data_IF_432180592079
#
_entry.id   IF_432180592079
#
_cell.length_a   1.000
_cell.length_b   1.000
_cell.length_c   1.000
_cell.angle_alpha   90.00
_cell.angle_beta   90.00
_cell.angle_gamma   90.00
#
_symmetry.space_group_name_H-M   'P 1'
#
loop_
_entity.id
_entity.type
_entity.pdbx_description
1 polymer ?
#
# COMPACT_ATOMS: atom_id res chain seq x y z
N UNK A 1 -44.90 36.91 -59.78
CA UNK A 1 -44.99 36.36 -58.80
C UNK A 1 -44.92 36.95 -57.58
N UNK A 2 -45.56 37.35 -56.74
CA UNK A 2 -45.42 38.10 -55.40
C UNK A 2 -44.59 36.83 -54.46
N UNK A 3 -43.78 37.60 -53.69
CA UNK A 3 -43.15 37.13 -52.40
C UNK A 3 -43.94 37.01 -51.54
N UNK A 4 -44.06 35.59 -50.49
CA UNK A 4 -44.51 35.47 -49.05
C UNK A 4 -43.77 35.26 -48.14
N UNK A 5 -43.93 36.66 -47.04
CA UNK A 5 -43.13 36.76 -45.89
C UNK A 5 -44.09 35.93 -45.24
N UNK A 6 -43.71 35.35 -43.81
CA UNK A 6 -43.98 35.09 -42.65
C UNK A 6 -43.28 35.81 -41.63
N UNK A 7 -43.99 36.41 -40.62
CA UNK A 7 -43.69 37.22 -39.60
C UNK A 7 -43.38 36.14 -38.05
N UNK A 8 -43.22 36.10 -37.28
CA UNK A 8 -43.47 36.01 -35.65
C UNK A 8 -43.23 34.65 -35.00
N UNK A 9 -42.68 34.40 -33.95
CA UNK A 9 -42.78 35.16 -32.60
C UNK A 9 -41.25 34.86 -32.08
N UNK A 10 -40.46 35.89 -31.58
CA UNK A 10 -39.58 35.92 -30.88
C UNK A 10 -39.88 35.00 -28.85
N UNK A 11 -40.13 34.01 -28.64
CA UNK A 11 -40.19 33.56 -26.71
C UNK A 11 -39.11 34.16 -26.23
N UNK A 12 -38.85 35.05 -25.58
CA UNK A 12 -37.77 35.27 -24.56
C UNK A 12 -38.14 34.08 -23.02
N UNK A 13 -37.71 32.87 -22.81
CA UNK A 13 -37.66 32.22 -21.83
C UNK A 13 -36.27 32.75 -20.64
N UNK A 14 -37.06 33.82 -19.91
CA UNK A 14 -36.09 34.35 -18.54
C UNK A 14 -35.60 32.97 -17.77
N UNK A 15 -34.35 32.58 -17.65
CA UNK A 15 -33.87 31.40 -16.88
C UNK A 15 -33.40 32.72 -15.82
N UNK A 16 -34.60 32.14 -15.00
CA UNK A 16 -34.41 32.62 -13.33
C UNK A 16 -33.46 31.73 -13.13
N UNK A 17 -31.61 32.00 -12.94
CA UNK A 17 -30.79 31.63 -11.81
C UNK A 17 -31.44 32.26 -10.87
N UNK A 18 -31.60 30.75 -9.81
CA UNK A 18 -31.58 30.97 -7.94
C UNK A 18 -30.55 30.27 -8.28
N UNK A 19 -29.32 31.91 -7.71
CA UNK A 19 -28.67 31.72 -6.61
C UNK A 19 -29.07 30.80 -5.56
N UNK A 20 -29.27 28.90 -5.71
CA UNK A 20 -29.24 28.57 -4.15
C UNK A 20 -27.27 28.37 -4.02
N UNK A 21 -27.09 29.34 -3.13
CA UNK A 21 -25.80 28.89 -2.26
C UNK A 21 -26.17 27.40 -2.08
N UNK A 22 -24.81 26.10 -2.62
CA UNK A 22 -25.37 25.24 -2.25
C UNK A 22 -23.71 25.46 -0.95
N UNK A 23 -23.94 25.64 0.21
CA UNK A 23 -23.06 25.45 1.10
C UNK A 23 -22.67 24.14 1.15
N UNK A 24 -21.30 23.94 0.33
CA UNK A 24 -20.80 22.50 0.45
C UNK A 24 -20.15 22.57 2.06
N UNK A 25 -20.74 21.84 2.91
CA UNK A 25 -20.19 21.86 4.53
C UNK A 25 -19.26 21.27 3.92
N UNK A 26 -17.99 21.06 4.14
CA UNK A 26 -16.54 20.67 3.86
C UNK A 26 -17.11 19.48 4.98
N UNK A 27 -17.49 18.13 4.54
CA UNK A 27 -17.46 16.90 5.70
C UNK A 27 -15.97 16.63 6.09
N UNK A 28 -15.81 17.49 7.20
CA UNK A 28 -14.66 17.28 8.61
C UNK A 28 -14.41 15.70 8.36
N UNK A 29 -12.92 15.23 7.75
CA UNK A 29 -13.17 13.75 8.13
C UNK A 29 -13.11 13.40 9.18
N UNK A 30 -13.72 13.38 10.14
CA UNK A 30 -13.45 12.64 11.45
C UNK A 30 -12.57 11.85 11.74
N UNK A 31 -10.71 12.28 11.91
CA UNK A 31 -9.98 11.93 12.17
C UNK A 31 -10.36 11.05 12.95
N UNK A 32 -10.38 9.48 12.58
CA UNK A 32 -10.79 8.58 13.51
C UNK A 32 -9.53 8.12 15.03
N UNK A 33 -10.16 8.03 15.57
CA UNK A 33 -9.70 8.19 17.11
C UNK A 33 -8.73 8.03 17.11
N UNK A 34 -7.31 8.36 17.10
CA UNK A 34 -5.46 7.83 17.31
C UNK A 34 -5.43 7.36 18.75
N UNK A 35 -5.24 5.83 18.95
CA UNK A 35 -5.46 5.67 20.21
C UNK A 35 -3.39 6.13 20.94
N UNK A 36 -4.45 7.19 21.61
CA UNK A 36 -2.87 7.81 22.73
C UNK A 36 -3.09 7.35 24.01
N UNK A 37 -1.83 5.97 24.10
CA UNK A 37 -1.14 5.81 24.81
C UNK A 37 -0.46 6.74 25.92
N UNK A 38 -1.04 6.88 27.37
CA UNK A 38 -0.39 7.60 27.97
C UNK A 38 1.55 7.43 28.60
N UNK A 39 2.23 8.08 29.03
CA UNK A 39 3.85 8.57 28.59
C UNK A 39 4.01 7.30 29.65
N UNK A 40 3.41 7.22 30.78
CA UNK A 40 3.34 6.28 32.11
C UNK A 40 3.12 4.73 31.61
N UNK A 41 2.75 4.16 30.81
CA UNK A 41 2.45 3.12 30.44
C UNK A 41 3.86 2.20 29.68
N UNK A 42 3.69 0.71 30.33
CA UNK A 42 4.09 -0.24 29.57
C UNK A 42 3.31 -1.13 27.98
N UNK A 43 3.82 -1.24 27.13
CA UNK A 43 3.04 -1.80 26.32
C UNK A 43 4.01 -3.00 25.52
N UNK A 44 3.15 -4.38 26.11
CA UNK A 44 3.57 -5.17 25.70
C UNK A 44 2.75 -6.05 24.44
N UNK A 45 3.67 -5.99 23.01
CA UNK A 45 3.08 -7.04 21.63
C UNK A 45 4.04 -8.56 22.30
N UNK A 46 2.89 -9.35 22.36
CA UNK A 46 2.77 -11.04 22.30
C UNK A 46 2.43 -11.25 21.50
N UNK A 47 1.79 -10.85 20.20
CA UNK A 47 0.94 -11.55 19.68
C UNK A 47 1.01 -11.09 18.35
N UNK A 48 0.15 -11.82 16.94
CA UNK A 48 0.37 -11.18 15.36
C UNK A 48 -0.45 -9.92 15.39
N UNK A 49 -0.18 -8.61 15.03
CA UNK A 49 -1.36 -7.87 14.92
C UNK A 49 -1.12 -7.24 13.23
N UNK A 50 -2.69 -6.57 12.72
CA UNK A 50 -2.20 -6.10 11.46
C UNK A 50 -3.12 -4.71 11.61
N UNK A 51 -2.20 -3.77 11.47
CA UNK A 51 -2.49 -1.98 11.39
C UNK A 51 -3.99 -2.05 10.27
N UNK A 52 -4.65 -1.03 11.10
CA UNK A 52 -5.91 -1.34 10.05
C UNK A 52 -6.03 0.45 9.73
N UNK A 53 -5.08 1.28 10.41
CA UNK A 53 -5.17 2.69 10.16
C UNK A 53 -2.96 3.48 10.84
N UNK A 54 -2.57 4.67 10.89
CA UNK A 54 -1.86 4.34 11.37
C UNK A 54 -1.83 4.81 13.27
N UNK A 55 -0.70 4.13 13.28
CA UNK A 55 -0.38 3.77 14.77
C UNK A 55 0.26 4.87 14.86
N UNK A 56 0.71 5.75 16.13
CA UNK A 56 1.43 6.20 17.11
C UNK A 56 1.22 5.90 19.12
N UNK A 57 2.88 5.44 19.30
CA UNK A 57 2.83 4.73 20.58
C UNK A 57 3.75 5.58 20.88
N UNK A 58 3.16 6.02 22.11
CA UNK A 58 4.20 6.92 23.22
C UNK A 58 3.97 5.83 24.81
N UNK A 59 5.06 5.60 24.94
CA UNK A 59 5.14 4.63 26.22
C UNK A 59 6.56 4.99 26.63
N UNK A 60 6.64 4.70 27.94
CA UNK A 60 7.57 4.49 28.86
C UNK A 60 8.41 3.36 28.52
N UNK A 61 7.88 2.48 28.22
CA UNK A 61 8.16 1.05 27.30
C UNK A 61 7.55 0.20 26.43
N UNK A 62 8.57 -0.10 25.40
CA UNK A 62 7.84 -0.96 24.57
C UNK A 62 8.25 -2.60 24.57
N UNK A 63 7.71 -3.67 24.96
CA UNK A 63 8.13 -4.98 25.18
C UNK A 63 7.34 -5.72 24.03
N UNK A 64 8.68 -6.02 22.52
CA UNK A 64 8.16 -6.58 22.01
C UNK A 64 9.18 -8.10 22.07
N UNK A 65 8.10 -8.72 22.25
CA UNK A 65 8.10 -10.57 22.40
C UNK A 65 8.30 -10.81 20.59
N UNK A 66 9.01 -12.10 20.88
CA UNK A 66 9.52 -13.11 19.45
C UNK A 66 8.10 -13.56 18.96
N UNK A 67 6.85 -13.61 19.63
CA UNK A 67 5.64 -13.95 19.05
C UNK A 67 4.99 -13.21 18.36
N UNK A 68 5.81 -11.56 18.60
CA UNK A 68 4.93 -10.44 17.85
C UNK A 68 5.40 -10.77 16.20
N UNK A 69 4.46 -10.30 15.47
CA UNK A 69 4.40 -9.93 14.20
C UNK A 69 3.62 -9.67 13.73
N UNK A 70 3.97 -7.44 13.26
CA UNK A 70 3.09 -6.61 13.67
C UNK A 70 2.98 -5.95 12.19
N UNK A 71 2.20 -6.47 10.95
CA UNK A 71 2.09 -5.84 9.52
C UNK A 71 1.39 -4.50 10.35
N UNK A 72 2.26 -3.99 9.36
CA UNK A 72 1.62 -2.14 9.12
C UNK A 72 1.06 -2.21 7.55
N UNK A 73 1.59 -2.65 6.78
CA UNK A 73 0.85 -2.58 5.08
C UNK A 73 1.48 -0.99 4.91
N UNK A 74 0.40 -0.73 4.60
CA UNK A 74 0.65 1.06 3.79
C UNK A 74 0.67 1.83 4.97
N UNK A 75 0.16 1.79 6.50
CA UNK A 75 -0.20 2.30 6.96
C UNK A 75 1.13 3.23 8.01
N UNK A 76 1.52 4.24 8.30
CA UNK A 76 2.31 4.58 9.23
C UNK A 76 2.81 4.28 10.42
N UNK A 77 3.63 3.69 10.89
CA UNK A 77 4.09 3.34 12.57
C UNK A 77 4.81 4.31 12.96
N UNK A 78 4.63 4.85 14.11
CA UNK A 78 5.37 5.93 15.16
C UNK A 78 5.73 5.40 16.24
N UNK A 79 6.78 4.83 16.33
CA UNK A 79 7.20 4.49 18.01
C UNK A 79 8.12 5.34 18.59
N UNK A 80 7.33 6.16 19.87
CA UNK A 80 8.05 7.52 20.42
C UNK A 80 8.31 6.94 21.97
N UNK A 81 9.34 5.82 22.51
CA UNK A 81 8.98 5.40 23.77
C UNK A 81 10.24 5.74 24.88
N UNK A 82 10.55 5.47 25.85
CA UNK A 82 11.60 5.50 26.50
C UNK A 82 12.52 4.99 26.64
N UNK A 83 12.11 3.33 26.47
CA UNK A 83 12.65 1.81 26.68
C UNK A 83 11.95 1.50 25.46
N UNK A 84 13.03 0.50 24.69
CA UNK A 84 12.32 -0.53 23.31
C UNK A 84 13.29 -1.60 23.64
N UNK A 85 12.07 -2.65 24.13
CA UNK A 85 13.05 -4.46 24.62
C UNK A 85 12.61 -4.85 23.72
N UNK A 86 13.67 -5.56 22.63
CA UNK A 86 13.12 -6.26 21.59
C UNK A 86 13.47 -8.28 21.88
N UNK A 87 13.10 -9.12 21.62
CA UNK A 87 12.77 -10.47 22.22
C UNK A 87 13.11 -10.99 20.94
N UNK A 88 13.66 -10.47 19.69
CA UNK A 88 13.56 -11.19 18.30
C UNK A 88 12.10 -11.23 17.53
N UNK A 89 10.67 -9.59 18.50
CA UNK A 89 9.67 -9.45 17.35
C UNK A 89 10.05 -8.99 15.73
N UNK A 90 9.23 -9.28 15.09
CA UNK A 90 8.98 -9.04 13.90
C UNK A 90 8.21 -7.65 13.75
N UNK A 91 8.22 -6.70 13.29
CA UNK A 91 7.54 -5.72 12.17
C UNK A 91 7.89 -5.33 10.91
N UNK A 92 6.96 -5.59 9.83
CA UNK A 92 6.92 -5.52 8.49
C UNK A 92 6.05 -4.62 7.79
N UNK A 93 6.23 -4.75 6.78
CA UNK A 93 4.72 -3.48 6.03
C UNK A 93 3.89 -4.82 5.92
N UNK A 94 4.28 -5.54 4.52
CA UNK A 94 3.50 -6.61 4.05
C UNK A 94 4.41 -7.93 4.33
N UNK A 95 3.50 -9.28 4.45
CA UNK A 95 4.22 -10.72 4.86
C UNK A 95 4.44 -10.80 3.11
N UNK A 96 5.78 -11.76 3.52
CA UNK A 96 6.35 -12.12 2.11
C UNK A 96 5.59 -12.47 0.67
N UNK A 97 4.71 -13.13 1.09
CA UNK A 97 3.12 -13.47 0.55
C UNK A 97 2.23 -12.43 -0.32
N UNK A 98 1.71 -11.29 0.28
CA UNK A 98 1.18 -10.24 -0.05
C UNK A 98 1.09 -10.29 -1.85
N UNK A 99 -0.04 -10.13 -1.59
CA UNK A 99 -0.13 -9.72 -3.44
C UNK A 99 -1.97 -9.13 -3.60
N UNK A 100 -1.42 -8.03 -4.90
CA UNK A 100 -2.69 -7.38 -4.62
C UNK A 100 -3.70 -8.34 -5.42
N UNK A 101 -4.90 -7.58 -5.49
CA UNK A 101 -5.77 -8.06 -6.43
C UNK A 101 -5.60 -8.34 -8.46
N UNK A 102 -5.98 -9.08 -8.88
CA UNK A 102 -5.69 -9.66 -10.46
C UNK A 102 -5.93 -8.21 -10.73
N UNK A 103 -4.85 -7.95 -12.03
CA UNK A 103 -4.49 -6.65 -12.78
C UNK A 103 -4.14 -5.29 -11.73
N UNK A 104 -4.34 -5.55 -10.42
CA UNK A 104 -4.13 -4.79 -9.17
C UNK A 104 -2.37 -4.66 -9.09
N UNK A 105 -2.72 -2.98 -8.76
CA UNK A 105 -0.85 -2.57 -8.35
C UNK A 105 -0.93 -3.25 -7.33
N UNK A 106 0.62 -3.69 -6.73
CA UNK A 106 0.78 -3.32 -5.62
C UNK A 106 1.20 -2.69 -4.46
N UNK A 107 0.62 -2.17 -3.63
CA UNK A 107 0.80 -1.41 -2.60
C UNK A 107 2.33 -1.01 -2.36
N UNK A 108 2.94 -0.05 -1.89
CA UNK A 108 4.04 0.29 -1.05
C UNK A 108 3.80 0.50 0.16
N UNK A 109 4.82 -0.20 0.71
CA UNK A 109 5.27 -0.04 2.24
C UNK A 109 5.14 1.34 2.53
N UNK A 110 4.55 1.46 4.13
CA UNK A 110 4.39 2.63 4.49
C UNK A 110 5.80 3.11 5.37
N UNK A 111 5.48 4.02 6.13
CA UNK A 111 6.91 4.76 6.82
C UNK A 111 6.57 3.94 8.59
N UNK A 112 7.92 3.65 9.11
CA UNK A 112 8.17 3.03 10.28
C UNK A 112 8.84 4.11 10.92
N UNK A 113 8.30 4.64 12.08
CA UNK A 113 9.57 5.53 12.77
C UNK A 113 9.27 4.88 13.81
N UNK A 114 11.05 4.61 14.79
CA UNK A 114 11.21 4.56 16.18
C UNK A 114 12.25 5.20 16.56
N UNK A 115 11.63 5.96 17.80
CA UNK A 115 12.88 6.67 18.62
C UNK A 115 12.68 6.27 19.62
N UNK A 116 14.01 5.61 20.45
CA UNK A 116 13.72 5.65 21.83
C UNK A 116 14.67 6.14 22.36
N UNK A 117 14.97 6.65 23.90
CA UNK A 117 16.03 6.64 24.76
C UNK A 117 17.19 5.81 24.88
N UNK A 118 16.29 4.71 25.13
CA UNK A 118 17.50 3.10 25.36
C UNK A 118 17.01 1.92 24.56
N UNK A 119 17.50 1.32 24.18
CA UNK A 119 17.44 -0.14 23.66
C UNK A 119 18.07 -0.93 23.81
N UNK A 120 17.43 -2.58 23.64
CA UNK A 120 17.45 -3.81 23.76
C UNK A 120 17.35 -4.89 23.40
N UNK A 121 18.01 -6.29 23.36
CA UNK A 121 17.83 -6.91 22.73
C UNK A 121 17.72 -7.04 20.69
N UNK A 122 16.97 -7.56 20.14
CA UNK A 122 16.77 -8.29 19.19
C UNK A 122 15.58 -7.28 18.29
N UNK A 123 15.35 -6.83 17.16
CA UNK A 123 14.24 -6.36 16.59
C UNK A 123 14.59 -6.92 15.25
N UNK A 124 13.28 -7.74 14.24
CA UNK A 124 13.35 -8.09 12.93
C UNK A 124 12.51 -7.20 12.24
N UNK A 125 12.76 -6.10 11.37
CA UNK A 125 12.51 -5.61 10.53
C UNK A 125 12.53 -5.70 9.23
N UNK A 126 10.87 -5.88 8.60
CA UNK A 126 11.51 -6.23 6.97
C UNK A 126 10.37 -5.12 6.37
N UNK A 127 10.82 -4.54 5.23
CA UNK A 127 10.12 -3.34 4.58
C UNK A 127 10.35 -4.24 3.74
N UNK A 128 8.65 -4.45 3.12
CA UNK A 128 8.25 -4.99 2.13
C UNK A 128 6.95 -3.94 1.43
N UNK A 129 7.54 -4.37 -0.24
CA UNK A 129 6.37 -3.60 -0.91
C UNK A 129 5.13 -4.90 -0.81
N UNK A 130 4.29 -4.89 -1.69
CA UNK A 130 3.24 -6.27 -1.71
C UNK A 130 3.37 -6.00 -3.53
N UNK A 131 3.36 -7.59 -3.76
CA UNK A 131 3.58 -8.16 -5.18
C UNK A 131 2.17 -7.56 -5.68
N UNK A 132 2.37 -6.85 -7.22
CA UNK A 132 2.08 -7.06 -8.43
C UNK A 132 0.92 -7.97 -8.38
N UNK A 133 -0.58 -7.60 -9.21
CA UNK A 133 -1.34 -8.76 -9.13
C UNK A 133 -1.16 -9.34 -10.60
N UNK A 134 -1.62 -10.49 -10.94
CA UNK A 134 -1.17 -11.36 -11.87
C UNK A 134 -2.32 -10.60 -13.09
N UNK A 135 -2.01 -10.92 -14.36
CA UNK A 135 -3.02 -10.22 -15.43
C UNK A 135 -3.54 -11.51 -15.61
N UNK A 136 -4.61 -10.77 -16.45
CA UNK A 136 -5.97 -11.54 -16.83
C UNK A 136 -5.89 -12.39 -18.34
N UNK A 137 -5.79 -13.86 -18.25
CA UNK A 137 -5.82 -14.60 -19.37
C UNK A 137 -7.13 -14.62 -20.34
N UNK A 138 -7.09 -14.23 -21.74
CA UNK A 138 -7.70 -13.87 -22.82
C UNK A 138 -8.86 -15.00 -22.85
N UNK A 139 -10.15 -15.16 -22.69
CA UNK A 139 -10.79 -15.92 -22.60
C UNK A 139 -11.37 -16.14 -24.24
N UNK A 140 -11.16 -17.12 -24.28
CA UNK A 140 -12.03 -17.70 -26.07
C UNK A 140 -12.91 -17.84 -26.09
N UNK A 141 -14.30 -17.01 -26.76
CA UNK A 141 -15.46 -17.34 -26.57
C UNK A 141 -16.19 -18.25 -27.74
N UNK A 142 -15.13 -18.04 -29.07
CA UNK A 142 -15.47 -19.07 -30.39
C UNK A 142 -14.37 -19.53 -30.79
N UNK A 143 -13.78 -20.65 -30.01
CA UNK A 143 -12.79 -20.29 -31.04
C UNK A 143 -12.92 -21.08 -32.49
N UNK A 144 -13.55 -20.50 -33.41
CA UNK A 144 -13.49 -21.36 -34.65
C UNK A 144 -13.84 -19.86 -35.21
N UNK A 145 -14.00 -18.34 -34.60
CA UNK A 145 -13.85 -17.25 -35.39
C UNK A 145 -13.31 -16.60 -35.01
N UNK A 146 -12.62 -16.85 -33.82
CA UNK A 146 -11.13 -16.07 -33.04
C UNK A 146 -10.15 -16.61 -32.50
N UNK A 147 -8.56 -16.91 -32.90
CA UNK A 147 -7.82 -17.72 -32.94
C UNK A 147 -6.87 -17.17 -31.56
N UNK A 148 -7.61 -16.17 -30.81
CA UNK A 148 -7.29 -15.86 -29.39
C UNK A 148 -7.69 -14.48 -29.15
N UNK A 149 -8.29 -14.42 -27.71
CA UNK A 149 -8.38 -13.09 -27.16
C UNK A 149 -7.13 -12.53 -26.05
N UNK A 150 -6.95 -11.30 -26.24
CA UNK A 150 -5.95 -10.96 -25.70
C UNK A 150 -6.12 -10.97 -23.98
N UNK A 151 -5.05 -11.10 -23.30
CA UNK A 151 -4.73 -10.94 -21.77
C UNK A 151 -4.31 -9.76 -21.48
N UNK A 152 -4.59 -9.20 -20.41
CA UNK A 152 -4.70 -8.28 -19.85
C UNK A 152 -2.64 -7.91 -18.89
N UNK A 153 -2.56 -6.89 -18.82
CA UNK A 153 -1.19 -6.22 -17.91
C UNK A 153 -1.34 -6.73 -16.53
N UNK A 154 0.06 -7.32 -15.90
CA UNK A 154 0.07 -8.24 -14.27
C UNK A 154 0.35 -6.16 -13.86
N UNK A 155 -0.16 -5.98 -12.78
CA UNK A 155 0.05 -4.98 -11.81
C UNK A 155 1.48 -4.69 -11.43
N UNK A 156 2.41 -3.56 -11.48
CA UNK A 156 3.34 -3.30 -10.77
C UNK A 156 3.70 -3.50 -9.17
N UNK A 157 4.42 -4.19 -9.02
CA UNK A 157 4.88 -4.49 -7.08
C UNK A 157 5.33 -3.15 -6.47
N UNK A 158 4.58 -2.97 -5.61
CA UNK A 158 4.62 -1.83 -4.78
C UNK A 158 6.45 -1.69 -4.26
N UNK A 159 6.82 -0.09 -4.01
CA UNK A 159 7.79 -0.22 -3.74
C UNK A 159 7.97 -0.45 -1.90
N UNK A 160 9.39 -0.93 -1.43
CA UNK A 160 9.52 -1.05 0.09
C UNK A 160 9.17 0.30 0.34
N UNK A 161 8.92 0.10 2.25
CA UNK A 161 8.61 1.18 2.91
C UNK A 161 9.53 1.66 3.79
N UNK A 162 9.93 3.12 4.22
CA UNK A 162 11.03 3.59 4.72
C UNK A 162 11.11 3.02 6.64
N UNK A 163 12.15 3.60 6.91
CA UNK A 163 12.60 3.32 7.89
C UNK A 163 13.15 4.31 8.48
N UNK A 164 13.11 4.95 9.71
CA UNK A 164 13.83 6.21 10.74
C UNK A 164 13.61 5.54 11.76
N UNK A 165 14.84 4.54 12.51
CA UNK A 165 15.14 4.72 13.75
C UNK A 165 16.68 5.52 14.42
N UNK A 166 15.91 6.10 15.42
CA UNK A 166 16.49 6.70 16.55
C UNK A 166 16.62 6.21 17.39
N UNK A 167 18.16 5.95 18.34
CA UNK A 167 18.36 5.27 19.51
C UNK A 167 19.29 6.56 20.20
N UNK A 168 18.59 6.76 21.31
CA UNK A 168 19.59 8.39 22.06
C UNK A 168 20.23 7.57 23.74
N UNK A 169 20.69 6.45 23.14
CA UNK A 169 21.00 5.72 24.90
C UNK A 169 22.49 6.17 24.72
N UNK A 170 23.01 7.09 25.86
CA UNK A 170 24.28 6.86 26.27
C UNK A 170 24.89 5.57 26.65
N UNK A 171 23.90 4.66 26.82
CA UNK A 171 24.34 3.36 27.88
C UNK A 171 23.92 2.14 26.91
N UNK A 172 25.42 2.11 26.09
CA UNK A 172 25.03 1.39 24.99
C UNK A 172 25.23 -0.31 25.30
N UNK A 173 24.30 -1.33 25.05
CA UNK A 173 24.51 -2.52 25.48
C UNK A 173 23.39 -3.20 24.27
N UNK A 174 23.87 -3.74 23.62
CA UNK A 174 22.92 -5.13 22.74
C UNK A 174 21.52 -4.67 21.94
N UNK A 175 21.38 -3.87 21.58
CA UNK A 175 20.42 -3.44 20.60
C UNK A 175 20.60 -3.85 19.19
N UNK A 176 19.99 -4.42 18.50
CA UNK A 176 20.06 -5.00 17.35
C UNK A 176 18.91 -5.47 16.20
N UNK A 177 18.92 -4.74 16.19
CA UNK A 177 18.12 -4.50 14.80
C UNK A 177 18.51 -4.98 13.00
N UNK A 178 17.47 -5.78 12.79
CA UNK A 178 17.89 -6.71 11.91
C UNK A 178 16.81 -6.14 10.29
N UNK A 179 17.60 -5.39 9.42
CA UNK A 179 16.34 -4.84 8.58
C UNK A 179 16.87 -5.52 7.28
N UNK A 180 15.80 -5.90 6.69
CA UNK A 180 15.72 -5.94 4.97
C UNK A 180 14.55 -5.28 3.98
N UNK A 181 15.05 -5.09 3.61
CA UNK A 181 14.18 -4.28 2.59
C UNK A 181 14.00 -4.92 1.16
N UNK A 182 12.44 -5.17 0.36
CA UNK A 182 12.49 -6.21 -0.57
C UNK A 182 11.31 -5.41 -1.64
N UNK A 183 11.46 -4.77 -2.13
CA UNK A 183 10.36 -4.40 -3.34
C UNK A 183 9.59 -6.05 -3.60
N UNK A 184 8.08 -5.18 -4.08
CA UNK A 184 7.22 -5.81 -4.79
C UNK A 184 7.38 -6.64 -5.67
N UNK A 185 7.15 -8.02 -6.00
CA UNK A 185 7.72 -8.24 -7.14
C UNK A 185 6.41 -7.87 -8.36
N UNK A 186 7.09 -7.40 -9.41
CA UNK A 186 5.95 -7.59 -10.58
C UNK A 186 5.14 -8.91 -10.64
N UNK A 187 3.59 -8.30 -11.16
CA UNK A 187 2.51 -9.24 -11.54
C UNK A 187 2.77 -9.55 -12.82
N UNK A 188 3.09 -11.20 -13.05
CA UNK A 188 2.96 -11.87 -14.34
C UNK A 188 1.74 -11.36 -15.45
N UNK A 189 2.09 -11.14 -16.76
CA UNK A 189 1.01 -10.91 -17.61
C UNK A 189 0.35 -11.77 -17.87
N UNK A 190 -1.22 -11.16 -18.18
CA UNK A 190 -1.80 -12.64 -18.65
C UNK A 190 -1.52 -12.99 -19.98
N UNK A 191 -1.99 -14.13 -20.59
CA UNK A 191 -1.42 -14.56 -21.91
C UNK A 191 -2.59 -14.98 -22.68
N UNK A 192 -2.74 -14.63 -24.25
CA UNK A 192 -3.94 -14.57 -25.06
C UNK A 192 -4.39 -16.02 -25.45
N UNK A 193 -5.48 -16.32 -25.10
CA UNK A 193 -6.01 -16.95 -25.57
C UNK A 193 -6.44 -18.58 -24.76
N UNK A 194 -5.70 -18.36 -23.64
CA UNK A 194 -4.96 -19.13 -22.70
C UNK A 194 -6.30 -20.58 -21.76
N UNK A 195 -7.67 -19.80 -21.99
CA UNK A 195 -8.14 -20.36 -21.05
C UNK A 195 -9.95 -21.13 -22.16
N UNK A 196 -10.30 -21.86 -22.25
CA UNK A 196 -11.56 -22.43 -22.97
C UNK A 196 -12.39 -22.39 -22.16
N UNK A 197 -13.93 -22.24 -22.16
CA UNK A 197 -15.28 -21.45 -21.54
C UNK A 197 -14.72 -22.21 -20.50
N UNK A 198 -14.96 -21.43 -19.19
CA UNK A 198 -15.62 -22.61 -18.24
C UNK A 198 -14.29 -22.34 -16.85
N UNK A 199 -12.78 -21.56 -17.14
CA UNK A 199 -12.25 -20.88 -16.22
C UNK A 199 -12.90 -19.62 -15.28
N UNK A 200 -12.58 -19.44 -13.90
CA UNK A 200 -13.06 -18.61 -13.30
C UNK A 200 -12.79 -17.11 -13.89
N UNK A 201 -13.98 -16.63 -14.01
CA UNK A 201 -14.42 -15.20 -14.55
C UNK A 201 -12.68 -14.28 -13.44
N UNK A 202 -12.36 -14.41 -12.98
CA UNK A 202 -11.61 -13.89 -11.75
C UNK A 202 -10.34 -13.61 -12.13
N UNK A 203 -9.96 -15.18 -13.18
CA UNK A 203 -8.47 -15.12 -14.13
C UNK A 203 -8.91 -14.90 -15.24
N UNK A 204 -9.91 -14.45 -15.83
CA UNK A 204 -9.79 -14.25 -17.41
C UNK A 204 -10.70 -12.88 -17.44
N UNK A 205 -10.20 -12.60 -18.63
CA UNK A 205 -11.08 -11.73 -19.35
C UNK A 205 -11.76 -11.86 -20.55
N UNK A 206 -13.13 -11.43 -20.79
CA UNK A 206 -13.87 -11.29 -22.39
C UNK A 206 -13.72 -10.25 -23.32
N UNK A 207 -11.80 -10.58 -23.58
CA UNK A 207 -11.12 -9.12 -24.33
C UNK A 207 -11.58 -9.50 -25.78
N UNK A 208 -11.22 -8.27 -26.33
CA UNK A 208 -11.41 -7.70 -28.18
C UNK A 208 -10.53 -9.42 -28.67
N UNK A 209 -11.41 -9.90 -29.14
CA UNK A 209 -10.60 -11.54 -30.08
C UNK A 209 -10.32 -11.07 -31.26
N UNK A 210 -9.16 -11.25 -31.72
CA UNK A 210 -8.52 -10.99 -33.15
C UNK A 210 -7.25 -12.41 -33.21
N UNK A 211 -6.88 -11.78 -34.57
CA UNK A 211 -5.83 -13.21 -35.35
C UNK A 211 -4.51 -12.81 -34.62
N UNK A 212 -4.22 -11.89 -34.15
CA UNK A 212 -2.96 -11.56 -33.63
C UNK A 212 -3.20 -10.37 -32.01
N UNK A 213 -3.75 -11.19 -31.28
CA UNK A 213 -4.32 -10.47 -30.13
C UNK A 213 -3.23 -10.55 -29.17
N UNK A 214 -2.42 -9.59 -28.82
CA UNK A 214 -1.27 -9.24 -28.07
C UNK A 214 -1.32 -10.17 -26.45
N UNK A 215 -0.13 -10.84 -25.99
CA UNK A 215 -0.15 -11.05 -24.30
C UNK A 215 0.46 -9.57 -23.94
N UNK A 216 -0.61 -9.64 -22.31
CA UNK A 216 -0.28 -8.42 -21.60
C UNK A 216 0.94 -7.97 -21.85
N UNK A 217 1.65 -7.63 -20.62
CA UNK A 217 2.70 -6.48 -20.10
C UNK A 217 3.31 -7.31 -18.90
N UNK A 218 4.51 -7.64 -18.62
CA UNK A 218 4.95 -7.70 -17.36
C UNK A 218 4.23 -6.75 -16.79
N UNK A 219 4.48 -6.70 -15.09
CA UNK A 219 4.49 -5.23 -14.17
C UNK A 219 6.11 -4.91 -14.22
N UNK A 220 6.23 -3.86 -13.54
CA UNK A 220 7.68 -3.51 -12.94
C UNK A 220 7.94 -3.80 -11.63
N UNK A 221 9.12 -4.29 -11.34
CA UNK A 221 9.37 -4.90 -9.76
C UNK A 221 9.27 -2.99 -8.63
N UNK A 222 8.83 -2.68 -7.69
CA UNK A 222 8.70 -2.15 -6.45
C UNK A 222 10.41 -1.83 -6.41
N UNK A 223 10.38 -0.22 -6.00
CA UNK A 223 11.83 0.14 -5.48
C UNK A 223 12.41 0.07 -4.25
N UNK A 224 13.47 0.01 -3.54
CA UNK A 224 13.54 0.57 -2.80
C UNK A 224 13.74 1.58 -1.85
N UNK A 225 13.22 1.59 -0.81
CA UNK A 225 12.74 3.33 0.14
C UNK A 225 14.21 3.21 1.01
N UNK A 226 14.08 4.33 2.03
CA UNK A 226 14.92 4.74 2.34
C UNK A 226 15.04 4.30 4.05
N UNK A 227 16.50 3.69 4.51
CA UNK A 227 17.15 3.20 5.95
C UNK A 227 17.87 4.20 6.36
N UNK A 228 17.15 4.46 7.48
CA UNK A 228 18.06 5.65 8.30
C UNK A 228 17.92 5.14 9.85
N UNK A 229 19.28 4.76 10.26
CA UNK A 229 19.79 4.54 11.60
C UNK A 229 20.68 5.36 12.36
N UNK A 230 20.06 5.87 13.17
CA UNK A 230 20.97 7.01 14.30
C UNK A 230 21.18 6.72 15.45
N UNK A 231 22.25 6.69 15.55
CA UNK A 231 22.66 5.90 16.86
C UNK A 231 23.73 7.21 17.77
N UNK A 232 22.88 7.95 18.37
CA UNK A 232 23.64 9.38 19.04
C UNK A 232 25.04 9.19 19.67
N UNK A 233 24.82 8.19 20.71
CA UNK A 233 25.83 8.02 21.47
C UNK A 233 27.38 7.42 20.59
N UNK A 234 27.59 7.19 19.28
CA UNK A 234 28.57 6.95 19.08
C UNK A 234 28.66 8.00 17.79
N UNK A 235 27.93 9.00 17.68
CA UNK A 235 27.87 10.36 16.11
C UNK A 235 27.82 9.76 14.81
N UNK A 236 27.16 8.50 15.23
CA UNK A 236 26.96 7.51 13.89
C UNK A 236 25.73 7.42 13.36
N UNK A 237 25.32 8.09 11.94
CA UNK A 237 24.78 8.06 11.63
C UNK A 237 24.70 7.19 9.86
N UNK A 238 24.10 6.22 9.58
CA UNK A 238 23.98 5.78 8.70
C UNK A 238 23.02 6.06 7.90
N UNK A 239 22.74 6.63 6.99
CA UNK A 239 21.02 6.67 6.37
C UNK A 239 21.56 5.98 4.88
N UNK A 240 21.29 5.03 4.62
CA UNK A 240 21.15 4.19 2.85
C UNK A 240 19.77 4.28 2.08
#
# INVERSE_FOLDING_TARGET
MKPLKIFTTLSLLGAIFLSGCVEVKDKEEAEAPMKTYSISEDVIWNEPMTLQKAEVIKARRLIIKRKAVINTLDFPLIIDVEELIAEDGTIQNFPKDAQASWEGQGRSGGTINITAKAATGNLNIFLRGERGGNGKNGQITDPRRHPGCAGTNGGDGGNTGDLFLQIDSEFGGGFLPRVNSEGGLAGPRGIRGSVASGSPLEESVAAPCFRDAPDGVDGKPGREGTVCIKRLWKGEQNCD
#
